data_IF_578930152500
#
_entry.id   IF_578930152500
#
_cell.length_a   1.000
_cell.length_b   1.000
_cell.length_c   1.000
_cell.angle_alpha   90.00
_cell.angle_beta   90.00
_cell.angle_gamma   90.00
#
_symmetry.space_group_name_H-M   'P 1'
#
loop_
_entity.id
_entity.type
_entity.pdbx_description
1 polymer ?
#
# COMPACT_ATOMS: atom_id res chain seq x y z
N UNK A 1 2.75 -1.99 11.43
CA UNK A 1 1.67 -1.02 10.90
C UNK A 1 0.41 -2.38 10.39
N UNK A 2 0.52 -3.07 9.68
CA UNK A 2 -0.79 -3.85 9.06
C UNK A 2 -1.40 -4.52 10.19
N UNK A 3 -0.53 -5.39 11.33
CA UNK A 3 -0.99 -6.06 12.40
C UNK A 3 -1.87 -5.37 13.38
N UNK A 4 -1.24 -3.96 13.65
CA UNK A 4 -2.20 -2.99 14.21
C UNK A 4 -3.59 -2.44 13.71
N UNK A 5 -3.55 -2.75 12.20
CA UNK A 5 -5.06 -2.43 11.78
C UNK A 5 -6.13 -3.66 12.12
N UNK A 6 -6.13 -4.53 12.31
CA UNK A 6 -6.62 -5.73 12.67
C UNK A 6 -7.92 -5.79 11.30
N UNK A 7 -7.71 -5.58 10.23
CA UNK A 7 -8.31 -5.29 9.38
C UNK A 7 -7.54 -6.44 7.77
N UNK A 8 -6.70 -6.57 7.91
CA UNK A 8 -5.84 -7.39 7.22
C UNK A 8 -5.83 -8.67 7.49
N UNK A 9 -5.82 -10.15 6.75
CA UNK A 9 -5.90 -11.02 6.57
C UNK A 9 -4.72 -11.86 6.66
N UNK A 10 -4.06 -11.18 5.08
CA UNK A 10 -2.64 -11.63 4.58
C UNK A 10 -2.07 -10.24 4.27
N UNK A 11 -1.20 -10.48 4.00
CA UNK A 11 -0.10 -9.36 4.15
C UNK A 11 1.15 -10.68 3.13
N UNK A 12 1.90 -9.87 2.18
CA UNK A 12 3.03 -10.54 1.18
C UNK A 12 3.91 -9.65 0.83
N UNK A 13 4.73 -9.44 1.27
CA UNK A 13 6.29 -8.64 0.68
C UNK A 13 6.39 -8.42 -0.41
N UNK A 14 7.43 -7.68 -1.52
CA UNK A 14 8.31 -8.40 -2.88
C UNK A 14 9.76 -8.63 -1.90
N UNK A 15 10.05 -8.14 -0.86
CA UNK A 15 11.20 -8.78 0.03
C UNK A 15 10.80 -9.92 0.90
N UNK A 16 9.75 -10.78 0.68
CA UNK A 16 9.50 -11.66 1.82
C UNK A 16 7.93 -12.58 1.07
N UNK A 17 7.93 -13.04 0.14
CA UNK A 17 7.25 -13.03 -0.72
C UNK A 17 6.38 -14.23 -0.61
N UNK A 18 6.19 -15.08 0.98
CA UNK A 18 5.11 -15.95 1.26
C UNK A 18 4.15 -14.97 1.86
N UNK A 19 2.52 -15.55 2.06
CA UNK A 19 1.44 -15.15 2.63
C UNK A 19 1.78 -14.98 4.46
N UNK A 20 1.70 -13.75 4.91
CA UNK A 20 1.77 -13.74 6.68
C UNK A 20 0.94 -13.30 6.43
N UNK A 21 0.42 -14.24 7.93
CA UNK A 21 -0.82 -14.09 8.63
C UNK A 21 -0.92 -13.02 9.62
N UNK A 22 -1.75 -11.64 9.42
CA UNK A 22 -2.15 -10.45 10.09
C UNK A 22 -3.06 -10.53 11.38
N UNK A 23 -3.24 -11.36 11.15
CA UNK A 23 -4.80 -11.77 12.31
C UNK A 23 -6.05 -11.25 12.02
N UNK A 24 -6.51 -10.58 11.10
CA UNK A 24 -7.62 -9.93 10.64
C UNK A 24 -8.40 -10.80 10.16
N UNK A 25 -9.61 -10.18 9.82
CA UNK A 25 -11.01 -11.53 9.80
C UNK A 25 -11.00 -11.20 7.71
N UNK A 26 -11.33 -12.58 7.55
CA UNK A 26 -11.56 -13.09 6.28
C UNK A 26 -12.53 -12.14 5.80
N UNK A 27 -13.70 -12.98 6.50
CA UNK A 27 -15.24 -11.80 5.77
C UNK A 27 -15.16 -10.14 6.61
N UNK A 28 -15.63 -9.73 5.41
CA UNK A 28 -15.13 -8.03 5.61
C UNK A 28 -13.82 -7.41 5.74
N UNK A 29 -12.65 -8.71 5.71
CA UNK A 29 -11.34 -8.24 5.69
C UNK A 29 -10.78 -7.87 4.80
N UNK A 30 -9.45 -7.56 4.41
CA UNK A 30 -8.54 -7.09 3.16
C UNK A 30 -7.44 -8.57 3.14
N UNK A 31 -6.83 -8.33 2.10
CA UNK A 31 -5.48 -8.74 2.12
C UNK A 31 -4.94 -7.75 1.03
N UNK A 32 -2.86 -7.52 1.39
CA UNK A 32 -2.34 -6.42 1.24
C UNK A 32 -1.27 -7.32 0.13
N UNK A 33 -1.09 -6.69 -0.93
CA UNK A 33 0.61 -7.17 -1.39
C UNK A 33 0.99 -5.76 -1.22
N UNK A 34 2.65 -5.67 -1.27
CA UNK A 34 3.44 -4.13 -1.03
C UNK A 34 5.12 -4.33 -1.56
N UNK A 35 5.13 -3.54 -2.39
CA UNK A 35 6.71 -3.55 -2.22
C UNK A 35 7.46 -1.99 -1.50
N UNK A 36 7.99 -2.69 -0.04
CA UNK A 36 8.46 -1.88 0.75
C UNK A 36 8.79 -0.60 0.48
N UNK A 37 9.69 -0.73 -0.31
CA UNK A 37 10.87 0.37 -1.04
C UNK A 37 11.41 0.31 -2.43
N UNK A 38 10.37 0.25 -3.32
CA UNK A 38 10.98 0.45 -4.82
C UNK A 38 11.89 1.83 -5.21
N UNK A 39 12.82 1.08 -5.60
CA UNK A 39 14.28 2.12 -5.90
C UNK A 39 15.12 1.72 -4.85
N UNK A 40 14.97 0.70 -4.21
CA UNK A 40 16.24 0.83 -2.98
C UNK A 40 17.43 0.83 -3.15
N UNK A 41 17.97 0.54 -4.26
CA UNK A 41 18.84 -0.06 -4.73
C UNK A 41 20.27 1.53 -4.69
N UNK A 42 19.23 2.87 -5.11
CA UNK A 42 19.72 4.13 -5.75
C UNK A 42 19.23 5.25 -4.21
N UNK A 43 18.85 4.94 -3.72
CA UNK A 43 18.77 5.74 -2.31
C UNK A 43 20.09 6.44 -1.94
N UNK A 44 21.08 6.17 -2.28
CA UNK A 44 22.37 6.81 -1.43
C UNK A 44 22.63 7.75 -2.71
N UNK A 45 22.04 7.43 -4.48
CA UNK A 45 21.84 8.97 -4.99
C UNK A 45 21.20 10.13 -4.77
N UNK A 46 19.84 9.83 -3.66
CA UNK A 46 19.22 10.91 -3.41
C UNK A 46 18.07 11.06 -4.44
N UNK A 47 18.08 10.11 -5.12
CA UNK A 47 16.97 9.67 -6.35
C UNK A 47 15.50 9.31 -5.54
N UNK A 48 14.32 9.83 -6.22
CA UNK A 48 13.57 9.79 -5.33
C UNK A 48 12.58 8.15 -5.58
N UNK A 49 12.55 7.68 -4.82
CA UNK A 49 12.14 6.26 -4.18
C UNK A 49 10.80 6.28 -3.45
N UNK A 50 9.93 5.26 -2.99
CA UNK A 50 8.37 4.83 -2.43
C UNK A 50 8.58 3.56 -2.34
N UNK A 51 7.02 3.70 -1.57
CA UNK A 51 6.58 2.62 -1.30
C UNK A 51 4.99 2.28 -2.42
N UNK A 52 4.94 0.73 -2.72
CA UNK A 52 3.65 0.73 -3.41
C UNK A 52 2.98 -0.56 -2.62
N UNK A 53 1.53 -0.62 -2.67
CA UNK A 53 0.99 -1.46 -2.16
C UNK A 53 -0.49 -1.59 -3.15
N UNK A 54 -1.26 -2.71 -2.97
CA UNK A 54 -2.41 -2.91 -3.19
C UNK A 54 -3.12 -3.67 -2.38
N UNK A 55 -4.73 -3.47 -2.46
CA UNK A 55 -5.63 -4.49 -1.51
C UNK A 55 -6.16 -5.07 -2.48
N UNK A 56 -6.75 -6.26 -1.53
CA UNK A 56 -8.17 -6.62 -2.30
C UNK A 56 -8.66 -7.09 -0.76
N UNK A 57 -10.10 -7.66 -1.22
CA UNK A 57 -11.27 -8.24 -0.30
C UNK A 57 -10.70 -9.61 0.08
N UNK A 58 -10.89 -10.05 1.23
CA UNK A 58 -10.73 -10.87 1.99
C UNK A 58 -9.53 -11.88 1.98
N UNK A 59 -9.48 -13.12 1.46
CA UNK A 59 -8.39 -13.67 1.86
C UNK A 59 -7.40 -14.33 0.76
N UNK A 60 -7.54 -13.91 -0.52
CA UNK A 60 -6.97 -13.96 -1.50
C UNK A 60 -5.80 -13.45 -1.99
N UNK A 61 -4.77 -13.19 -2.44
CA UNK A 61 -3.64 -12.90 -3.27
C UNK A 61 -2.89 -13.39 -4.61
N UNK A 62 -3.49 -14.77 -4.76
CA UNK A 62 -3.40 -15.20 -5.97
C UNK A 62 -4.51 -15.92 -6.80
N UNK A 63 -4.94 -15.70 -7.76
CA UNK A 63 -5.52 -16.28 -8.71
C UNK A 63 -7.01 -14.86 -8.51
N UNK A 64 -6.28 -13.49 -8.26
CA UNK A 64 -7.30 -12.54 -8.24
C UNK A 64 -6.69 -11.47 -9.91
N UNK A 65 -7.25 -10.59 -9.97
CA UNK A 65 -6.70 -9.40 -10.75
C UNK A 65 -6.56 -8.41 -10.40
N UNK A 66 -5.53 -7.26 -11.40
CA UNK A 66 -5.65 -6.02 -10.97
C UNK A 66 -6.97 -5.01 -10.69
N UNK A 67 -7.88 -5.92 -11.53
CA UNK A 67 -9.40 -5.06 -11.41
C UNK A 67 -10.21 -5.64 -10.13
N UNK A 68 -9.67 -6.63 -9.80
CA UNK A 68 -10.08 -6.59 -8.54
C UNK A 68 -9.71 -5.98 -6.87
N UNK A 69 -8.84 -5.58 -7.00
CA UNK A 69 -8.32 -4.59 -6.06
C UNK A 69 -9.56 -3.60 -5.49
N UNK A 70 -9.64 -3.20 -4.53
CA UNK A 70 -10.33 -2.10 -3.60
C UNK A 70 -9.76 -1.03 -3.66
N UNK A 71 -8.48 -0.66 -3.38
CA UNK A 71 -7.78 0.22 -2.99
C UNK A 71 -6.39 0.07 -3.41
N UNK A 72 -5.45 0.80 -4.47
CA UNK A 72 -4.21 0.84 -4.90
C UNK A 72 -3.41 2.02 -4.44
N UNK A 73 -2.34 2.01 -3.62
CA UNK A 73 -1.75 3.81 -3.47
C UNK A 73 -0.04 3.66 -3.32
N UNK A 74 0.81 4.70 -3.87
CA UNK A 74 2.34 4.87 -3.32
C UNK A 74 2.41 5.81 -2.41
N UNK A 75 3.71 5.08 -1.05
CA UNK A 75 4.07 6.56 -1.01
C UNK A 75 5.32 7.16 -1.65
N UNK A 76 5.45 8.44 -2.04
CA UNK A 76 6.60 8.85 -2.33
C UNK A 76 8.12 9.80 -1.94
N UNK A 77 8.95 8.86 -1.75
CA UNK A 77 9.50 9.63 -0.67
C UNK A 77 10.71 10.50 -1.67
N UNK A 78 10.15 11.74 -2.27
CA UNK A 78 11.00 12.81 -2.95
C UNK A 78 11.67 13.78 -2.72
N UNK A 79 11.83 14.98 -2.94
CA UNK A 79 11.64 16.34 -2.97
C UNK A 79 10.40 16.89 -1.75
N UNK A 80 9.71 16.55 -1.93
CA UNK A 80 8.35 16.25 -0.84
C UNK A 80 7.97 14.71 -0.70
N UNK A 81 7.26 14.38 0.18
CA UNK A 81 6.69 13.30 0.51
C UNK A 81 5.44 13.83 0.28
N UNK A 82 4.64 12.48 -1.08
CA UNK A 82 3.10 12.63 -0.89
C UNK A 82 3.05 11.12 -1.00
N UNK A 83 1.74 10.87 -0.89
CA UNK A 83 0.77 9.93 -0.93
C UNK A 83 0.06 9.97 -1.65
N UNK A 84 -0.23 8.88 -3.19
CA UNK A 84 -0.95 8.56 -4.18
C UNK A 84 -2.11 7.61 -4.04
N UNK A 85 -3.26 7.69 -3.48
CA UNK A 85 -3.99 6.58 -3.55
C UNK A 85 -5.50 6.66 -4.84
N UNK A 86 -5.72 5.41 -5.15
CA UNK A 86 -6.82 5.64 -5.93
C UNK A 86 -7.84 4.30 -5.18
N UNK A 87 -9.24 4.61 -5.35
CA UNK A 87 -10.11 3.94 -4.90
C UNK A 87 -11.03 3.02 -6.00
N UNK A 88 -11.35 1.93 -5.69
CA UNK A 88 -11.89 1.10 -7.37
C UNK A 88 -12.80 2.16 -6.93
N UNK A 89 -14.29 2.50 -6.04
CA UNK A 89 -15.42 3.11 -6.41
C UNK A 89 -15.26 4.75 -6.06
N UNK A 90 -13.97 5.22 -6.33
CA UNK A 90 -13.97 6.55 -6.26
C UNK A 90 -13.42 7.15 -7.82
N UNK A 91 -14.29 8.23 -8.12
CA UNK A 91 -13.64 8.65 -9.62
C UNK A 91 -12.07 9.21 -9.34
N UNK A 92 -11.12 8.96 -10.02
CA UNK A 92 -10.25 9.51 -9.83
C UNK A 92 -8.82 9.16 -9.05
N UNK A 93 -7.67 9.68 -9.08
CA UNK A 93 -6.41 9.33 -8.45
C UNK A 93 -6.50 10.76 -7.45
N UNK A 94 -5.91 10.45 -6.12
CA UNK A 94 -5.77 11.76 -5.16
C UNK A 94 -4.22 11.68 -4.44
N UNK A 95 -3.89 13.17 -5.31
CA UNK A 95 -2.66 13.11 -4.05
C UNK A 95 -2.72 13.97 -3.03
N UNK A 96 -1.72 13.08 -1.78
CA UNK A 96 -1.85 13.90 -0.60
C UNK A 96 -0.88 14.30 -0.17
N UNK A 97 -0.24 15.86 0.01
CA UNK A 97 1.17 16.01 0.66
C UNK A 97 1.07 16.09 1.87
N UNK A 98 2.65 15.36 2.85
CA UNK A 98 2.41 15.37 3.73
C UNK A 98 3.11 16.87 4.51
N UNK A 99 1.97 17.11 5.90
CA UNK A 99 2.72 18.77 6.17
C UNK A 99 3.63 18.46 7.05
N UNK A 100 4.17 19.74 7.59
CA UNK A 100 4.61 19.84 9.00
C UNK A 100 4.14 19.77 10.23
N UNK A 101 3.86 18.50 10.67
CA UNK A 101 3.16 17.82 11.86
C UNK A 101 2.19 17.01 11.68
N UNK A 102 2.60 16.42 10.80
CA UNK A 102 1.36 15.69 9.54
C UNK A 102 -0.16 15.83 9.69
N UNK A 103 -0.46 16.92 9.48
CA UNK A 103 -1.45 17.28 8.70
C UNK A 103 -1.37 17.03 7.46
N UNK A 104 -2.97 16.51 7.14
CA UNK A 104 -3.08 16.17 5.37
C UNK A 104 -3.79 17.18 4.93
N UNK A 105 -3.69 17.53 3.42
CA UNK A 105 -5.03 18.32 3.25
C UNK A 105 -5.33 17.88 1.69
N UNK A 106 -6.58 17.94 1.49
CA UNK A 106 -7.16 17.46 0.03
C UNK A 106 -6.72 18.10 -1.15
#
# INVERSE_FOLDING_TARGET
ALTYSNFYKYACSEEVPELQDMGGPVEGGFSVVFDPLDGSSIVDTNFTVGTIFGVWLGDKLTGVTGRDQVAAAMGICGPRTTYVIALKDMPGTHEFLLLDKGKITD
#
